data_IF_262913556384
#
_entry.id   IF_262913556384
#
_cell.length_a   1.000
_cell.length_b   1.000
_cell.length_c   1.000
_cell.angle_alpha   90.00
_cell.angle_beta   90.00
_cell.angle_gamma   90.00
#
_symmetry.space_group_name_H-M   'P 1'
#
loop_
_entity.id
_entity.type
_entity.pdbx_description
1 polymer ?
#
# COMPACT_ATOMS: atom_id res chain seq x y z
N UNK A 1 -6.17 9.55 -6.78
CA UNK A 1 -6.06 7.94 -6.50
C UNK A 1 -5.37 8.14 -8.54
N UNK A 2 -4.08 7.36 -8.91
CA UNK A 2 -3.50 7.10 -10.02
C UNK A 2 -3.51 5.97 -10.37
N UNK A 3 -3.75 5.16 -10.15
CA UNK A 3 -3.89 3.56 -10.32
C UNK A 3 -4.92 2.58 -9.18
N UNK A 4 -5.45 1.11 -10.00
CA UNK A 4 -5.72 0.33 -9.17
C UNK A 4 -5.55 -0.57 -9.45
N UNK A 5 -4.67 -1.39 -8.77
CA UNK A 5 -3.70 -2.63 -8.18
C UNK A 5 -5.13 -3.90 -8.11
N UNK A 6 -5.52 -4.30 -9.47
CA UNK A 6 -6.50 -5.77 -9.14
C UNK A 6 -5.39 -7.27 -9.08
N UNK A 7 -5.55 -7.45 -7.57
CA UNK A 7 -4.94 -8.83 -7.20
C UNK A 7 -5.40 -10.25 -7.60
N UNK A 8 -5.21 -11.39 -8.14
CA UNK A 8 -5.50 -12.63 -8.40
C UNK A 8 -6.15 -12.67 -9.70
N UNK A 9 -5.59 -11.69 -10.94
CA UNK A 9 -6.10 -11.77 -11.85
C UNK A 9 -5.80 -13.26 -13.03
N UNK A 10 -4.13 -13.11 -12.79
CA UNK A 10 -3.65 -14.49 -13.52
C UNK A 10 -4.23 -15.87 -13.16
N UNK A 11 -4.42 -16.59 -14.02
CA UNK A 11 -5.15 -18.24 -13.97
C UNK A 11 -4.34 -18.74 -12.77
N UNK A 12 -4.61 -19.19 -11.77
CA UNK A 12 -3.95 -20.14 -10.77
C UNK A 12 -4.98 -21.64 -10.39
N UNK A 13 -4.42 -22.17 -9.66
CA UNK A 13 -4.57 -23.57 -9.74
C UNK A 13 -5.59 -23.90 -8.69
N UNK A 14 -6.99 -24.53 -8.85
CA UNK A 14 -8.02 -24.53 -8.11
C UNK A 14 -8.44 -26.27 -8.14
N UNK A 15 -9.36 -26.59 -7.09
CA UNK A 15 -9.65 -27.77 -6.86
C UNK A 15 -8.51 -29.19 -7.26
N UNK A 16 -7.74 -28.71 -6.68
CA UNK A 16 -6.37 -29.68 -6.95
C UNK A 16 -6.26 -30.28 -4.99
N UNK A 17 -5.60 -31.54 -5.04
CA UNK A 17 -5.07 -32.04 -3.80
C UNK A 17 -4.22 -31.22 -3.14
N UNK A 18 -3.25 -30.06 -3.94
CA UNK A 18 -2.60 -29.31 -3.38
C UNK A 18 -3.04 -27.83 -2.74
N UNK A 19 -3.94 -27.52 -3.54
CA UNK A 19 -5.19 -26.40 -3.19
C UNK A 19 -5.52 -25.62 -1.60
N UNK A 20 -4.77 -24.77 -1.47
CA UNK A 20 -5.12 -24.49 -0.26
C UNK A 20 -6.82 -23.56 0.43
N UNK A 21 -7.10 -24.14 0.06
CA UNK A 21 -8.66 -23.15 0.34
C UNK A 21 -9.57 -23.99 -0.87
N UNK A 22 -10.81 -22.90 -1.26
CA UNK A 22 -11.20 -23.05 -2.53
C UNK A 22 -11.80 -21.38 -3.05
N UNK A 23 -11.50 -20.44 -3.82
CA UNK A 23 -10.66 -21.03 -5.31
C UNK A 23 -9.55 -21.34 -5.16
N UNK A 24 -8.40 -21.17 -4.09
CA UNK A 24 -7.24 -21.24 -4.09
C UNK A 24 -6.53 -20.26 -4.32
N UNK A 25 -4.86 -20.37 -4.01
CA UNK A 25 -4.18 -19.08 -3.79
C UNK A 25 -3.91 -18.34 -4.91
N UNK A 26 -4.24 -17.30 -5.46
CA UNK A 26 -4.24 -16.48 -6.51
C UNK A 26 -2.47 -16.09 -7.02
N UNK A 27 -1.68 -17.03 -6.07
CA UNK A 27 -0.32 -16.92 -5.99
C UNK A 27 0.24 -18.30 -6.69
N UNK A 28 -0.33 -19.02 -6.98
CA UNK A 28 -0.08 -20.27 -7.45
C UNK A 28 -0.87 -20.58 -8.32
N UNK A 29 0.22 -19.78 -9.72
CA UNK A 29 -0.32 -19.61 -10.96
C UNK A 29 0.52 -20.97 -11.70
N UNK A 30 -1.43 -21.18 -12.77
CA UNK A 30 -1.40 -22.18 -13.67
C UNK A 30 -0.91 -22.02 -15.23
N UNK A 31 -1.75 -20.74 -15.05
CA UNK A 31 -1.32 -20.64 -16.11
C UNK A 31 -1.41 -18.63 -16.58
N UNK A 32 -0.81 -18.12 -16.96
CA UNK A 32 0.03 -17.04 -16.78
C UNK A 32 -0.90 -15.62 -18.05
N UNK A 33 -1.56 -16.38 -19.13
CA UNK A 33 -1.98 -15.75 -20.27
C UNK A 33 -3.40 -16.39 -20.30
N UNK A 34 -3.73 -15.80 -19.09
CA UNK A 34 -5.02 -16.23 -18.94
C UNK A 34 -5.83 -16.05 -17.59
N UNK A 35 -6.86 -15.42 -17.70
CA UNK A 35 -7.37 -14.76 -16.32
C UNK A 35 -8.43 -15.46 -15.53
N UNK A 36 -8.23 -15.52 -14.07
CA UNK A 36 -8.87 -16.37 -13.11
C UNK A 36 -10.63 -16.36 -14.00
N UNK A 37 -11.04 -17.48 -13.60
CA UNK A 37 -12.62 -17.80 -13.96
C UNK A 37 -13.49 -17.42 -13.05
N UNK A 38 -12.87 -16.97 -12.18
CA UNK A 38 -14.10 -16.48 -10.61
C UNK A 38 -14.43 -15.30 -10.67
N UNK A 39 -13.40 -14.10 -11.72
CA UNK A 39 -13.62 -13.09 -11.43
C UNK A 39 -14.33 -12.41 -13.05
N UNK A 40 -15.06 -13.22 -13.94
CA UNK A 40 -15.66 -13.00 -14.98
C UNK A 40 -17.17 -13.20 -14.36
N UNK A 41 -18.35 -12.53 -15.21
CA UNK A 41 -19.37 -12.88 -15.11
C UNK A 41 -19.81 -14.11 -16.34
N UNK A 42 -18.95 -14.40 -17.49
CA UNK A 42 -18.66 -15.52 -18.24
C UNK A 42 -17.66 -15.86 -18.19
N UNK A 43 -17.13 -16.72 -17.52
CA UNK A 43 -15.86 -17.77 -17.58
C UNK A 43 -15.05 -18.10 -18.73
N UNK A 44 -15.92 -18.40 -20.36
CA UNK A 44 -15.96 -18.31 -21.52
C UNK A 44 -15.03 -17.06 -22.06
N UNK A 45 -15.40 -15.76 -21.65
CA UNK A 45 -15.23 -14.59 -21.97
C UNK A 45 -14.25 -14.12 -20.95
N UNK A 46 -13.43 -15.01 -20.24
CA UNK A 46 -13.28 -13.74 -18.71
C UNK A 46 -11.67 -12.99 -19.50
N UNK A 47 -11.15 -12.92 -20.36
CA UNK A 47 -10.27 -12.21 -21.03
C UNK A 47 -10.61 -10.84 -21.71
N UNK A 48 -11.58 -11.60 -22.47
CA UNK A 48 -12.66 -10.16 -22.82
C UNK A 48 -13.17 -9.09 -21.97
N UNK A 49 -13.45 -9.68 -20.96
CA UNK A 49 -14.16 -9.00 -19.48
C UNK A 49 -13.53 -8.58 -19.08
N UNK A 50 -11.61 -8.65 -18.98
CA UNK A 50 -10.30 -8.15 -18.29
C UNK A 50 -10.53 -7.13 -19.01
N UNK A 51 -9.92 -7.18 -20.54
CA UNK A 51 -9.53 -5.95 -21.51
C UNK A 51 -10.72 -4.89 -21.10
N UNK A 52 -12.09 -5.12 -21.12
CA UNK A 52 -13.10 -4.14 -20.85
C UNK A 52 -13.32 -3.49 -19.52
N UNK A 53 -12.90 -4.21 -18.68
CA UNK A 53 -12.22 -3.76 -17.08
C UNK A 53 -10.96 -2.49 -17.02
N UNK A 54 -10.64 -2.98 -17.80
CA UNK A 54 -8.98 -2.01 -18.23
C UNK A 54 -9.50 -1.21 -18.67
N UNK A 55 -10.10 -1.12 -20.04
CA UNK A 55 -11.13 0.39 -20.74
C UNK A 55 -11.98 0.97 -19.73
N UNK A 56 -12.51 0.38 -18.77
CA UNK A 56 -13.62 1.34 -17.99
C UNK A 56 -12.34 1.75 -17.04
N UNK A 57 -11.48 0.97 -16.79
CA UNK A 57 -10.56 1.74 -15.83
C UNK A 57 -9.68 3.39 -15.97
N UNK A 58 -8.92 2.98 -17.41
CA UNK A 58 -8.77 4.09 -18.44
C UNK A 58 -9.70 4.71 -18.24
N UNK A 59 -10.64 5.05 -19.00
CA UNK A 59 -11.95 6.24 -19.11
C UNK A 59 -12.09 6.47 -17.94
N UNK A 60 -12.15 6.18 -16.78
CA UNK A 60 -12.42 6.42 -15.54
C UNK A 60 -11.25 7.81 -15.09
N UNK A 61 -10.02 7.36 -15.78
CA UNK A 61 -8.85 8.26 -15.03
C UNK A 61 -7.81 7.61 -14.70
N UNK A 62 -7.94 6.18 -14.17
CA UNK A 62 -7.23 5.44 -13.16
C UNK A 62 -6.12 4.71 -14.88
N UNK A 63 -5.09 4.37 -13.78
CA UNK A 63 -3.88 3.09 -14.36
C UNK A 63 -4.37 1.76 -14.23
N UNK A 64 -3.94 0.96 -14.36
CA UNK A 64 -4.04 -0.53 -14.06
C UNK A 64 -2.65 -1.45 -13.83
N UNK A 65 -2.53 -1.73 -12.29
CA UNK A 65 -1.77 -2.60 -11.68
C UNK A 65 -2.50 -4.05 -11.79
N UNK A 66 -1.35 -5.00 -11.79
CA UNK A 66 -1.98 -6.41 -11.71
C UNK A 66 -0.41 -7.40 -10.88
N UNK A 67 -0.58 -7.97 -10.02
CA UNK A 67 0.33 -8.78 -9.57
C UNK A 67 0.97 -9.71 -10.74
N UNK A 68 2.34 -9.43 -10.30
CA UNK A 68 3.90 -10.69 -11.53
C UNK A 68 4.47 -11.63 -9.76
N UNK A 69 4.39 -12.67 -10.17
CA UNK A 69 4.90 -13.61 -9.49
C UNK A 69 6.35 -14.32 -10.07
N UNK A 70 7.30 -13.41 -9.57
CA UNK A 70 8.37 -13.91 -10.34
C UNK A 70 8.96 -15.22 -9.75
N UNK A 71 8.66 -15.06 -8.75
CA UNK A 71 9.16 -16.28 -7.51
C UNK A 71 9.06 -17.88 -7.65
N UNK A 72 7.54 -18.43 -8.20
CA UNK A 72 7.06 -19.49 -8.33
C UNK A 72 5.84 -19.65 -9.24
N UNK A 73 5.59 -21.17 -9.75
CA UNK A 73 4.36 -21.19 -10.41
C UNK A 73 3.65 -22.52 -9.70
N UNK A 74 2.23 -23.31 -9.82
CA UNK A 74 1.77 -24.19 -9.58
C UNK A 74 2.36 -25.09 -9.64
N UNK A 75 2.29 -26.12 -8.85
CA UNK A 75 3.06 -27.29 -9.28
C UNK A 75 2.34 -28.00 -10.61
N UNK A 76 1.17 -27.78 -11.24
CA UNK A 76 0.45 -28.11 -12.32
C UNK A 76 0.23 -27.27 -13.47
N UNK A 77 1.87 -26.48 -13.51
CA UNK A 77 1.65 -25.31 -14.26
C UNK A 77 2.50 -25.78 -15.77
N UNK A 78 1.83 -25.41 -17.12
CA UNK A 78 1.96 -26.55 -18.05
C UNK A 78 2.84 -25.34 -18.99
N UNK A 79 3.34 -24.26 -18.84
CA UNK A 79 4.27 -23.81 -19.49
C UNK A 79 5.66 -23.89 -19.68
N UNK A 80 6.27 -22.95 -20.36
CA UNK A 80 7.47 -23.10 -20.21
C UNK A 80 8.73 -22.84 -19.17
N UNK A 81 8.31 -22.23 -18.33
CA UNK A 81 9.10 -22.03 -17.23
C UNK A 81 9.48 -23.06 -16.57
N UNK A 82 10.72 -23.49 -16.09
CA UNK A 82 11.81 -24.38 -15.46
C UNK A 82 11.50 -24.16 -14.11
N UNK A 83 11.20 -25.33 -13.28
CA UNK A 83 10.72 -25.31 -11.96
C UNK A 83 11.62 -26.12 -11.28
N UNK A 84 11.87 -26.15 -9.94
CA UNK A 84 12.44 -27.19 -9.13
C UNK A 84 11.08 -27.71 -8.52
N UNK A 85 11.56 -28.98 -8.00
CA UNK A 85 10.69 -29.93 -7.08
C UNK A 85 10.11 -29.86 -5.85
N UNK A 86 10.45 -28.20 -5.21
CA UNK A 86 10.41 -27.93 -3.70
C UNK A 86 9.83 -26.56 -4.14
N UNK A 87 9.43 -26.13 -3.05
CA UNK A 87 9.01 -25.12 -2.60
C UNK A 87 9.33 -23.69 -1.63
N UNK A 88 9.15 -22.88 -1.61
CA UNK A 88 10.19 -22.01 -0.28
C UNK A 88 8.60 -22.02 1.02
N UNK A 89 9.12 -21.59 2.01
CA UNK A 89 8.67 -21.57 3.45
C UNK A 89 7.24 -22.86 3.32
N UNK A 90 6.23 -22.60 4.02
CA UNK A 90 5.29 -23.26 3.72
C UNK A 90 4.06 -23.30 2.32
N UNK A 91 4.97 -22.88 1.62
CA UNK A 91 3.76 -22.63 0.00
C UNK A 91 3.73 -23.66 -0.82
N UNK A 92 3.26 -24.46 -0.28
CA UNK A 92 3.10 -25.80 -0.73
C UNK A 92 2.00 -26.14 -1.88
N UNK A 93 1.42 -25.49 -2.06
CA UNK A 93 0.83 -25.08 -3.61
C UNK A 93 1.16 -24.83 -4.47
N UNK A 94 2.70 -24.46 -4.48
CA UNK A 94 3.52 -23.58 -5.31
C UNK A 94 5.06 -24.55 -5.94
N UNK A 95 6.00 -24.39 -6.81
CA UNK A 95 7.33 -24.81 -7.07
C UNK A 95 8.12 -23.70 -7.56
N UNK A 96 9.32 -23.18 -6.55
CA UNK A 96 10.31 -22.73 -7.51
C UNK A 96 10.46 -22.42 -8.56
N UNK A 97 10.41 -21.67 -8.88
CA UNK A 97 11.18 -20.96 -10.66
C UNK A 97 12.65 -21.15 -10.27
N UNK A 98 13.35 -22.03 -11.89
CA UNK A 98 14.39 -21.96 -12.07
C UNK A 98 15.53 -20.79 -12.97
N UNK A 99 15.60 -20.07 -12.33
CA UNK A 99 16.08 -18.72 -13.08
C UNK A 99 17.33 -18.91 -13.69
N UNK A 100 17.93 -19.92 -13.55
CA UNK A 100 19.16 -20.25 -13.95
C UNK A 100 18.81 -20.91 -15.87
N UNK A 101 17.51 -21.59 -16.10
CA UNK A 101 17.05 -21.87 -17.19
C UNK A 101 16.86 -20.43 -18.13
N UNK A 102 17.13 -20.19 -19.28
CA UNK A 102 16.68 -19.52 -20.52
C UNK A 102 15.73 -19.45 -20.51
N UNK A 103 14.56 -20.60 -20.68
CA UNK A 103 13.58 -21.10 -20.87
C UNK A 103 12.76 -19.62 -19.78
N UNK A 104 12.74 -20.23 -18.66
CA UNK A 104 12.26 -19.23 -17.24
C UNK A 104 12.49 -17.81 -18.02
N UNK A 105 13.46 -17.26 -17.96
CA UNK A 105 13.98 -15.86 -18.35
C UNK A 105 13.34 -15.30 -19.55
N UNK A 106 13.13 -16.44 -20.53
CA UNK A 106 12.17 -15.73 -21.44
C UNK A 106 10.86 -15.41 -21.62
N UNK A 107 10.08 -16.88 -20.78
CA UNK A 107 8.95 -16.72 -20.53
C UNK A 107 8.57 -15.69 -19.53
N UNK A 108 8.96 -15.28 -19.36
CA UNK A 108 8.51 -13.85 -17.87
C UNK A 108 8.69 -12.84 -18.45
N UNK A 109 9.22 -13.10 -19.63
CA UNK A 109 9.49 -11.60 -20.39
C UNK A 109 7.78 -11.48 -21.49
N UNK A 110 8.19 -12.69 -22.13
CA UNK A 110 6.53 -12.73 -22.80
C UNK A 110 5.83 -12.53 -21.86
N UNK A 111 5.58 -12.99 -20.53
CA UNK A 111 4.34 -12.65 -19.86
C UNK A 111 4.11 -11.34 -19.52
N UNK A 112 4.95 -10.40 -19.19
CA UNK A 112 5.01 -9.01 -19.13
C UNK A 112 4.40 -8.22 -20.33
N UNK A 113 4.85 -8.45 -21.38
CA UNK A 113 4.92 -7.89 -23.00
C UNK A 113 3.21 -8.67 -23.11
N UNK A 114 3.10 -9.74 -22.88
CA UNK A 114 1.10 -10.00 -22.85
C UNK A 114 0.39 -8.67 -22.26
N UNK A 115 0.45 -8.87 -20.78
CA UNK A 115 -0.09 -8.21 -19.51
C UNK A 115 -0.39 -6.67 -20.51
N UNK A 116 1.06 -6.37 -20.78
CA UNK A 116 1.69 -4.46 -21.06
C UNK A 116 0.34 -4.62 -22.64
N UNK A 117 0.76 -5.17 -23.46
CA UNK A 117 -0.02 -5.46 -24.58
C UNK A 117 -1.53 -5.00 -24.35
N UNK A 118 -2.29 -5.57 -23.42
CA UNK A 118 -3.34 -5.82 -23.02
C UNK A 118 -4.15 -4.04 -22.10
N UNK A 119 -2.98 -3.22 -21.86
CA UNK A 119 -3.27 -2.29 -21.54
C UNK A 119 -2.87 -2.13 -19.75
N UNK A 120 -2.29 -2.84 -19.57
CA UNK A 120 -2.02 -3.12 -18.23
C UNK A 120 -0.88 -2.20 -17.76
N UNK A 121 -1.17 -1.23 -16.82
CA UNK A 121 0.08 -0.35 -16.68
C UNK A 121 1.69 0.00 -15.91
N UNK A 122 1.43 -1.70 -15.42
CA UNK A 122 2.36 -1.92 -14.08
C UNK A 122 2.07 -2.83 -13.41
N UNK A 123 3.32 -3.47 -12.28
CA UNK A 123 2.92 -4.69 -11.82
C UNK A 123 3.86 -5.00 -10.34
N UNK A 124 3.03 -5.07 -9.36
CA UNK A 124 3.24 -5.41 -7.97
C UNK A 124 3.91 -6.78 -8.27
N UNK A 125 5.02 -7.17 -7.88
CA UNK A 125 6.42 -7.79 -8.07
C UNK A 125 6.59 -8.91 -6.70
N UNK A 126 5.82 -10.12 -6.50
CA UNK A 126 6.00 -10.82 -5.52
C UNK A 126 7.07 -11.32 -4.82
N UNK A 127 7.25 -11.29 -3.79
CA UNK A 127 8.41 -11.82 -3.11
C UNK A 127 9.81 -11.81 -4.06
N UNK A 128 10.25 -10.62 -4.55
CA UNK A 128 11.44 -10.28 -5.17
C UNK A 128 12.49 -10.81 -4.73
N UNK A 129 12.66 -10.45 -3.24
CA UNK A 129 14.03 -11.18 -2.55
C UNK A 129 14.43 -12.42 -2.55
N UNK A 130 14.02 -13.26 -3.48
CA UNK A 130 13.79 -14.26 -3.58
C UNK A 130 13.91 -15.20 -5.09
N UNK A 131 14.31 -13.79 -5.93
CA UNK A 131 14.66 -13.98 -7.17
C UNK A 131 16.08 -13.36 -7.32
N UNK A 132 16.77 -13.54 -7.83
CA UNK A 132 18.16 -13.28 -8.56
C UNK A 132 17.93 -11.84 -8.86
N UNK A 133 19.15 -10.92 -8.11
CA UNK A 133 18.26 -9.26 -8.95
C UNK A 133 18.82 -8.98 -9.78
N UNK A 134 19.96 -9.90 -11.03
CA UNK A 134 20.19 -9.61 -11.76
C UNK A 134 19.42 -10.08 -12.90
N UNK A 135 18.29 -11.04 -12.51
CA UNK A 135 17.16 -11.43 -13.88
C UNK A 135 16.23 -10.62 -13.80
N UNK A 136 16.24 -10.09 -12.49
CA UNK A 136 14.75 -9.10 -12.04
C UNK A 136 15.40 -7.74 -13.16
N UNK A 137 16.20 -7.35 -12.94
CA UNK A 137 17.25 -6.22 -13.71
C UNK A 137 16.93 -6.42 -14.84
N UNK A 138 17.65 -7.17 -15.68
CA UNK A 138 17.60 -7.80 -17.01
C UNK A 138 16.06 -7.46 -17.41
N UNK A 139 15.24 -8.26 -16.86
CA UNK A 139 13.70 -8.45 -17.61
C UNK A 139 13.12 -7.01 -17.44
N UNK A 140 13.29 -6.03 -16.42
CA UNK A 140 12.71 -4.75 -16.27
C UNK A 140 13.20 -4.11 -17.07
N UNK A 141 14.73 -3.62 -17.39
CA UNK A 141 15.02 -2.98 -18.62
C UNK A 141 14.60 -3.26 -19.64
N UNK A 142 14.49 -4.93 -20.06
CA UNK A 142 13.94 -5.18 -21.46
C UNK A 142 12.62 -4.79 -21.63
N UNK A 143 11.49 -5.38 -21.38
CA UNK A 143 10.03 -4.75 -20.66
C UNK A 143 10.06 -3.35 -21.00
N UNK A 144 10.88 -2.49 -20.42
CA UNK A 144 10.90 -0.56 -20.35
C UNK A 144 11.12 -0.48 -21.15
N UNK A 145 11.92 -1.17 -22.28
CA UNK A 145 12.53 -0.58 -23.27
C UNK A 145 11.45 -0.86 -24.66
N UNK A 146 10.62 -1.83 -24.68
CA UNK A 146 9.03 -1.76 -25.49
C UNK A 146 8.26 -0.88 -25.00
N UNK A 147 7.76 -0.93 -23.33
CA UNK A 147 6.70 -0.16 -22.98
C UNK A 147 7.63 0.72 -21.38
N UNK A 148 7.72 2.21 -21.56
CA UNK A 148 8.32 2.74 -21.07
C UNK A 148 8.01 3.58 -19.42
N UNK A 149 6.97 3.23 -20.03
CA UNK A 149 5.33 3.71 -18.97
C UNK A 149 5.48 2.58 -17.45
N UNK A 150 5.99 1.76 -17.85
CA UNK A 150 5.23 0.49 -17.17
C UNK A 150 6.11 1.16 -15.70
N UNK A 151 4.68 0.75 -14.58
CA UNK A 151 5.26 0.94 -13.27
C UNK A 151 5.29 -0.31 -12.69
N UNK A 152 6.99 -0.60 -11.99
CA UNK A 152 6.96 -1.91 -11.13
C UNK A 152 7.23 -1.60 -9.41
N UNK A 153 6.62 -2.11 -8.83
CA UNK A 153 6.26 -1.91 -7.40
C UNK A 153 6.39 -3.43 -6.87
N UNK A 154 7.68 -3.53 -5.78
CA UNK A 154 8.39 -4.23 -5.55
C UNK A 154 8.19 -4.49 -3.97
N UNK A 155 7.89 -5.94 -3.63
CA UNK A 155 7.79 -6.25 -2.28
C UNK A 155 8.57 -6.95 -1.73
N UNK A 156 9.52 -5.37 -0.84
CA UNK A 156 11.28 -6.19 -0.15
C UNK A 156 10.96 -6.07 1.49
N UNK A 157 11.26 -6.39 2.28
CA UNK A 157 10.60 -6.50 3.63
C UNK A 157 12.33 -6.27 4.11
N UNK A 158 13.66 -6.30 3.69
CA UNK A 158 14.67 -6.23 4.05
C UNK A 158 15.40 -5.06 3.79
N UNK A 159 15.16 -4.02 4.98
CA UNK A 159 15.83 -2.63 4.75
C UNK A 159 16.92 -2.01 3.90
N UNK A 160 17.43 -3.10 3.83
CA UNK A 160 19.05 -3.24 3.75
C UNK A 160 19.13 -3.36 1.62
N UNK A 161 18.11 -3.84 1.27
CA UNK A 161 17.75 -4.08 0.31
C UNK A 161 17.06 -3.07 -0.60
N UNK A 162 16.24 -2.15 -0.18
CA UNK A 162 15.77 -0.73 -0.20
C UNK A 162 16.33 0.09 -1.47
N UNK A 163 17.36 0.36 -1.22
CA UNK A 163 18.44 1.33 -2.41
C UNK A 163 19.01 0.54 -3.39
N UNK A 164 19.62 -1.02 -3.12
CA UNK A 164 19.13 -1.89 -4.29
C UNK A 164 18.40 -1.84 -5.42
N UNK A 165 17.62 -2.20 -4.83
CA UNK A 165 15.94 -2.69 -5.78
C UNK A 165 15.86 -1.08 -6.47
N UNK A 166 15.27 -0.36 -5.97
CA UNK A 166 15.55 0.91 -6.62
C UNK A 166 15.89 1.38 -7.20
N UNK A 167 17.39 1.44 -6.99
CA UNK A 167 18.33 2.16 -7.98
C UNK A 167 19.44 1.06 -8.52
N UNK A 168 19.83 -0.05 -8.45
CA UNK A 168 20.15 -1.00 -9.07
C UNK A 168 19.23 -2.39 -9.83
N UNK A 169 18.33 -2.63 -9.15
CA UNK A 169 17.14 -3.44 -9.92
C UNK A 169 16.76 -2.72 -11.35
N UNK A 170 16.12 -1.46 -10.44
CA UNK A 170 15.64 -0.62 -11.58
C UNK A 170 13.39 -0.45 -11.08
N UNK A 171 13.35 -1.17 -9.91
CA UNK A 171 11.84 -0.86 -9.81
C UNK A 171 11.48 0.57 -9.45
N UNK A 172 10.69 0.95 -9.70
CA UNK A 172 10.28 2.87 -9.11
C UNK A 172 9.82 2.54 -7.83
N UNK A 173 8.98 1.44 -7.09
CA UNK A 173 8.47 2.10 -5.55
C UNK A 173 8.42 0.38 -5.11
N UNK A 174 8.51 0.99 -3.81
CA UNK A 174 8.60 -0.65 -2.95
C UNK A 174 7.86 -0.65 -2.09
N UNK A 175 7.37 -1.70 -1.30
CA UNK A 175 6.53 -1.30 0.23
C UNK A 175 7.39 -0.57 1.47
N UNK A 176 6.83 0.21 2.17
CA UNK A 176 7.79 0.34 3.36
C UNK A 176 6.88 -0.40 4.55
N UNK A 177 6.81 -1.67 4.25
CA UNK A 177 6.79 -2.32 5.40
C UNK A 177 7.56 -2.18 6.33
N UNK A 178 8.86 -2.47 6.21
CA UNK A 178 9.70 -2.86 7.62
C UNK A 178 9.98 -1.54 7.98
N UNK A 179 9.51 -0.09 7.29
CA UNK A 179 9.84 0.95 7.46
C UNK A 179 8.93 1.56 8.78
N UNK A 180 7.76 2.37 7.61
CA UNK A 180 6.89 2.73 8.37
C UNK A 180 5.64 2.40 8.63
N UNK A 181 5.21 1.13 8.24
CA UNK A 181 4.17 0.81 8.31
C UNK A 181 4.43 -0.52 9.82
N UNK A 182 5.35 -1.03 10.22
CA UNK A 182 5.73 -1.57 11.31
C UNK A 182 6.14 -0.62 12.31
N UNK A 183 6.69 0.59 12.22
CA UNK A 183 6.60 1.58 13.02
C UNK A 183 5.92 2.06 13.44
N UNK A 184 4.35 2.49 12.82
CA UNK A 184 3.27 2.69 12.76
C UNK A 184 2.32 1.54 13.84
N UNK A 185 2.40 0.58 13.56
CA UNK A 185 1.99 -0.36 14.32
C UNK A 185 2.72 -1.36 15.80
N UNK A 186 4.19 -0.54 15.71
CA UNK A 186 4.35 -0.46 17.17
C UNK A 186 4.15 0.38 18.10
N UNK A 187 3.75 2.25 17.45
CA UNK A 187 3.29 3.21 18.59
C UNK A 187 1.93 3.09 18.50
N UNK A 188 1.41 2.12 17.71
CA UNK A 188 -0.60 2.34 17.82
C UNK A 188 -0.28 1.03 18.79
N UNK A 189 0.20 -0.34 18.34
CA UNK A 189 -0.36 -1.44 19.64
C UNK A 189 0.39 -2.02 20.85
N UNK A 190 2.14 -1.71 20.30
CA UNK A 190 3.03 -2.29 21.22
C UNK A 190 3.38 -0.65 22.04
N UNK A 191 3.12 0.12 22.39
CA UNK A 191 3.55 0.94 23.08
C UNK A 191 4.95 2.10 22.71
N UNK A 192 5.17 1.49 21.53
CA UNK A 192 6.57 2.17 21.24
C UNK A 192 6.52 3.65 20.92
N UNK A 193 7.45 4.59 20.93
CA UNK A 193 7.63 5.71 21.17
C UNK A 193 7.62 6.24 19.26
N UNK A 194 6.35 7.20 19.40
CA UNK A 194 5.97 8.28 18.23
C UNK A 194 7.66 8.81 17.09
N UNK A 195 8.68 9.06 17.96
CA UNK A 195 9.87 9.43 17.28
C UNK A 195 10.44 8.51 16.72
N UNK A 196 10.26 7.25 16.79
CA UNK A 196 9.97 6.31 15.21
C UNK A 196 10.45 6.66 13.95
N UNK A 197 9.09 7.08 13.89
CA UNK A 197 8.49 8.04 12.79
C UNK A 197 9.98 8.50 12.06
N UNK A 198 10.25 9.99 13.27
CA UNK A 198 11.96 10.49 12.66
C UNK A 198 12.54 10.07 12.22
N UNK A 199 13.00 8.39 12.98
CA UNK A 199 14.17 7.65 12.76
C UNK A 199 13.67 7.29 11.32
N UNK A 200 12.57 6.89 10.72
CA UNK A 200 12.31 5.75 9.99
C UNK A 200 12.41 6.72 8.41
N UNK A 201 12.11 8.28 8.90
CA UNK A 201 11.78 9.59 7.66
C UNK A 201 13.07 9.44 7.51
N UNK A 202 14.27 9.87 8.55
CA UNK A 202 15.29 10.30 8.55
C UNK A 202 16.45 9.20 7.69
N UNK A 203 16.19 7.63 8.23
CA UNK A 203 16.77 6.60 7.54
C UNK A 203 16.18 6.52 6.12
N UNK A 204 15.10 6.79 5.70
CA UNK A 204 15.11 6.56 4.15
C UNK A 204 15.65 7.86 3.02
N UNK A 205 15.73 9.25 3.58
CA UNK A 205 16.52 10.25 3.13
C UNK A 205 15.24 10.18 1.78
N UNK A 206 16.57 10.42 0.58
CA UNK A 206 16.00 10.46 -0.62
C UNK A 206 14.90 10.01 -1.24
N UNK A 207 15.16 7.99 -0.45
CA UNK A 207 14.16 7.20 -0.95
C UNK A 207 13.05 7.46 -0.54
N UNK A 208 12.40 8.48 0.09
CA UNK A 208 11.02 8.80 0.55
C UNK A 208 9.91 9.31 -0.48
N UNK A 209 10.47 9.28 -1.88
CA UNK A 209 9.17 9.89 -2.86
C UNK A 209 8.99 8.18 -3.30
N UNK A 210 9.56 7.41 -3.74
CA UNK A 210 10.11 5.18 -4.21
C UNK A 210 9.83 4.99 -2.62
N UNK A 211 9.07 5.39 -2.01
CA UNK A 211 8.30 3.70 -0.87
C UNK A 211 6.72 4.13 -1.03
N UNK A 212 5.87 2.96 -1.17
CA UNK A 212 4.83 2.59 -1.11
C UNK A 212 4.17 2.47 0.12
N UNK A 213 3.94 3.86 0.99
CA UNK A 213 3.19 3.63 2.48
C UNK A 213 2.24 2.91 2.03
N UNK A 214 1.22 2.52 3.21
CA UNK A 214 -0.15 1.99 3.34
C UNK A 214 0.10 1.54 4.86
N UNK A 215 -1.29 0.87 5.37
CA UNK A 215 -1.67 0.37 6.60
C UNK A 215 -2.64 -0.82 6.66
N UNK A 216 -3.02 -1.29 5.62
CA UNK A 216 -3.75 -2.24 5.20
C UNK A 216 -3.24 -3.15 3.77
N UNK A 217 -2.86 -4.28 3.62
CA UNK A 217 -3.08 -5.15 2.34
C UNK A 217 -3.71 -6.53 2.79
N UNK A 218 -3.76 -7.64 1.45
CA UNK A 218 -4.14 -9.08 1.55
C UNK A 218 -2.93 -9.39 2.64
N UNK A 219 -2.20 -9.07 3.00
CA UNK A 219 -1.16 -10.20 3.54
C UNK A 219 -1.00 -9.54 5.18
N UNK A 220 -1.82 -8.43 5.25
CA UNK A 220 -1.77 -8.04 6.65
C UNK A 220 -3.11 -7.26 7.23
N UNK A 221 -3.07 -7.40 8.67
CA UNK A 221 -4.16 -7.22 9.42
C UNK A 221 -5.27 -5.84 8.91
N UNK A 222 -6.20 -5.66 8.98
CA UNK A 222 -7.46 -5.13 8.89
C UNK A 222 -6.98 -4.04 9.99
N UNK A 223 -6.90 -2.59 10.16
CA UNK A 223 -6.66 -1.85 10.90
C UNK A 223 -8.10 -1.77 12.14
N UNK A 224 -9.27 -1.94 11.57
CA UNK A 224 -10.66 -2.07 12.37
C UNK A 224 -10.35 -3.79 13.00
N UNK A 225 -9.54 -4.51 12.90
CA UNK A 225 -9.81 -6.12 13.48
C UNK A 225 -9.45 -5.88 14.91
N UNK A 226 -9.83 -6.88 15.59
CA UNK A 226 -9.45 -6.86 16.92
C UNK A 226 -7.42 -7.60 16.84
N UNK A 227 -7.12 -7.88 16.23
CA UNK A 227 -5.28 -8.40 15.48
C UNK A 227 -4.64 -7.15 15.16
N UNK A 228 -5.72 -5.68 15.49
CA UNK A 228 -4.58 -4.34 14.88
C UNK A 228 -5.14 -3.51 15.95
N UNK A 229 -5.85 -2.80 15.52
CA UNK A 229 -6.43 -1.56 16.20
C UNK A 229 -8.08 -1.91 17.14
N UNK A 230 -8.75 -2.54 17.05
CA UNK A 230 -10.13 -3.66 16.88
C UNK A 230 -11.17 -1.88 16.94
N UNK A 231 -10.76 -1.19 16.28
CA UNK A 231 -11.73 -0.20 15.94
C UNK A 231 -11.43 0.88 14.99
N UNK A 232 -12.20 0.65 13.72
CA UNK A 232 -11.76 1.74 12.82
C UNK A 232 -10.83 3.17 12.93
N UNK A 233 -12.05 3.63 14.29
CA UNK A 233 -11.28 5.01 14.14
C UNK A 233 -10.04 5.57 14.74
N UNK A 234 -9.24 4.50 15.51
CA UNK A 234 -8.36 4.43 16.11
C UNK A 234 -7.38 4.41 14.93
N UNK A 235 -7.73 4.07 13.63
CA UNK A 235 -6.88 4.50 12.23
C UNK A 235 -6.75 5.83 12.32
N UNK A 236 -7.30 6.82 12.39
CA UNK A 236 -7.52 8.38 11.73
C UNK A 236 -5.61 8.93 12.25
N UNK A 237 -4.91 8.38 13.39
CA UNK A 237 -3.86 9.27 13.43
C UNK A 237 -2.70 7.96 12.43
N UNK A 238 -2.10 7.32 12.57
CA UNK A 238 -1.59 6.26 11.68
C UNK A 238 -1.96 7.11 10.33
N UNK A 239 -3.04 6.91 9.71
CA UNK A 239 -3.71 7.78 8.26
C UNK A 239 -3.15 8.64 7.89
N UNK A 240 -3.35 9.68 8.93
CA UNK A 240 -2.92 11.15 8.99
C UNK A 240 -1.15 10.98 8.50
N UNK A 241 -0.86 10.15 9.27
CA UNK A 241 0.79 10.06 9.14
C UNK A 241 1.53 9.61 8.09
N UNK A 242 0.28 8.22 7.89
CA UNK A 242 1.22 7.70 6.11
C UNK A 242 0.58 8.28 5.13
N UNK A 243 -0.09 9.11 4.94
CA UNK A 243 -0.82 9.86 3.78
C UNK A 243 -0.24 11.34 3.70
N UNK A 244 0.36 11.95 4.80
CA UNK A 244 0.15 13.14 4.52
C UNK A 244 2.02 13.74 5.07
N UNK A 245 2.52 13.20 5.73
CA UNK A 245 3.86 12.89 6.42
C UNK A 245 4.83 13.92 5.41
N UNK A 246 4.92 12.75 4.11
CA UNK A 246 6.01 13.09 2.93
C UNK A 246 5.20 12.87 1.75
N UNK A 247 6.09 12.94 0.70
CA UNK A 247 5.70 12.62 -1.04
C UNK A 247 5.69 11.11 -1.19
N UNK A 248 5.71 10.47 -0.30
CA UNK A 248 5.30 8.92 -1.12
C UNK A 248 3.99 9.15 -1.13
N UNK A 249 3.87 7.99 -1.98
CA UNK A 249 2.52 7.24 -2.27
C UNK A 249 1.95 6.35 -1.18
N UNK A 250 0.83 6.54 -1.48
CA UNK A 250 -0.35 5.79 -0.51
C UNK A 250 -1.20 4.69 -1.15
N UNK A 251 -1.03 3.12 -0.44
CA UNK A 251 -1.85 2.22 -0.99
C UNK A 251 -2.72 2.23 -0.03
N UNK A 252 -4.34 2.43 -0.54
CA UNK A 252 -5.82 2.24 0.19
C UNK A 252 -5.96 0.74 0.27
N UNK A 253 -6.06 -0.19 1.01
CA UNK A 253 -6.71 -1.22 0.79
C UNK A 253 -8.53 -1.24 0.68
N UNK A 254 -9.11 -1.52 -0.19
CA UNK A 254 -10.02 -1.13 -0.62
C UNK A 254 -11.10 -1.88 1.06
N UNK A 255 -12.23 -1.20 1.46
CA UNK A 255 -12.86 -1.63 2.74
C UNK A 255 -12.07 -0.87 3.82
N UNK A 256 -10.95 -0.68 3.70
CA UNK A 256 -10.34 0.28 5.18
C UNK A 256 -10.76 1.57 5.14
N UNK A 257 -11.56 2.17 4.01
CA UNK A 257 -12.20 3.47 4.42
C UNK A 257 -13.55 3.37 4.11
N UNK A 258 -14.28 2.56 5.11
CA UNK A 258 -15.19 1.92 6.28
C UNK A 258 -14.83 1.46 7.18
N UNK A 259 -14.07 0.84 7.03
CA UNK A 259 -13.51 0.51 8.15
C UNK A 259 -13.76 -1.30 8.69
N UNK A 260 -14.03 -1.90 6.90
CA UNK A 260 -13.55 -3.19 7.10
C UNK A 260 -12.69 -4.26 8.31
N UNK A 261 -13.44 -4.70 9.13
CA UNK A 261 -12.70 -5.76 10.21
C UNK A 261 -12.45 -6.83 9.80
N UNK A 262 -12.99 -7.31 8.59
CA UNK A 262 -13.01 -9.19 8.22
C UNK A 262 -11.26 -9.79 8.59
N UNK A 263 -11.67 -10.72 8.90
CA UNK A 263 -10.34 -11.96 9.19
C UNK A 263 -10.72 -13.33 8.80
N UNK A 264 -9.69 -13.94 7.60
CA UNK A 264 -10.00 -14.82 6.87
C UNK A 264 -9.33 -16.01 7.13
N UNK A 265 -8.50 -15.96 8.59
CA UNK A 265 -7.33 -17.01 9.51
C UNK A 265 -7.35 -16.70 10.60
N UNK A 266 -6.46 -17.33 11.26
CA UNK A 266 -6.28 -17.50 12.67
C UNK A 266 -4.79 -16.39 13.14
N UNK A 267 -4.44 -16.32 12.33
CA UNK A 267 -3.37 -14.75 12.17
C UNK A 267 -4.06 -13.68 12.42
N UNK A 268 -5.19 -13.29 12.24
CA UNK A 268 -6.08 -12.20 11.68
C UNK A 268 -5.61 -11.81 10.51
N UNK A 269 -4.99 -12.71 9.17
CA UNK A 269 -4.65 -11.96 7.88
C UNK A 269 -6.26 -11.79 7.19
N UNK A 270 -6.37 -11.04 6.47
CA UNK A 270 -7.71 -10.21 5.51
C UNK A 270 -7.73 -10.11 4.47
N UNK A 271 -7.11 -11.78 3.51
CA UNK A 271 -7.13 -11.50 2.43
C UNK A 271 -8.97 -12.13 1.79
N UNK A 272 -9.15 -11.32 0.77
CA UNK A 272 -10.75 -11.41 0.33
C UNK A 272 -10.58 -12.26 -0.33
N UNK A 273 -11.79 -13.29 0.02
CA UNK A 273 -11.77 -14.52 -0.87
C UNK A 273 -13.09 -14.25 -1.39
N UNK A 274 -13.49 -15.43 -2.39
CA UNK A 274 -15.16 -15.59 -2.54
C UNK A 274 -16.00 -16.28 -1.31
N UNK A 275 -15.48 -16.57 0.05
CA UNK A 275 -15.98 -17.46 0.99
C UNK A 275 -16.03 -16.33 2.22
N UNK A 276 -15.02 -14.99 1.90
CA UNK A 276 -15.05 -13.86 3.03
C UNK A 276 -16.40 -13.28 2.71
N UNK A 277 -16.70 -13.02 4.15
CA UNK A 277 -18.15 -12.03 4.62
C UNK A 277 -17.35 -10.94 5.29
N UNK A 278 -17.60 -9.79 4.13
CA UNK A 278 -16.86 -8.47 4.48
C UNK A 278 -18.43 -7.55 4.13
N UNK A 279 -18.94 -7.35 5.26
CA UNK A 279 -20.24 -6.66 6.37
C UNK A 279 -19.98 -5.26 5.81
N UNK A 280 -19.27 -5.08 5.95
CA UNK A 280 -19.05 -3.13 5.68
C UNK A 280 -18.39 -2.56 4.03
N UNK A 281 -18.06 -3.52 3.66
CA UNK A 281 -17.90 -3.39 1.95
C UNK A 281 -18.90 -4.08 1.65
N UNK A 282 -19.81 -4.53 2.02
CA UNK A 282 -21.34 -5.25 1.29
C UNK A 282 -21.85 -4.13 1.83
N UNK A 283 -22.21 -3.03 2.91
CA UNK A 283 -22.98 -2.26 3.05
C UNK A 283 -22.66 -0.97 2.39
N UNK A 284 -21.17 -0.60 1.86
CA UNK A 284 -20.75 0.09 1.41
C UNK A 284 -21.29 0.00 -0.31
N UNK A 285 -20.93 -1.24 -0.97
CA UNK A 285 -21.42 -1.54 -2.16
C UNK A 285 -22.96 -1.43 -2.51
N UNK A 286 -23.81 -2.00 -1.06
CA UNK A 286 -25.21 -1.33 -1.81
C UNK A 286 -25.69 -0.15 -1.48
N UNK A 287 -24.82 0.74 -0.82
CA UNK A 287 -24.75 2.08 -0.50
C UNK A 287 -24.77 2.94 -1.97
N UNK A 288 -24.06 2.60 -2.48
CA UNK A 288 -23.40 2.93 -4.02
C UNK A 288 -24.36 3.25 -4.68
N UNK A 289 -24.94 1.40 -5.01
CA UNK A 289 -25.87 1.01 -5.80
C UNK A 289 -27.43 1.33 -5.47
N UNK A 290 -27.37 2.24 -4.52
CA UNK A 290 -29.05 2.73 -4.44
C UNK A 290 -29.90 1.87 -3.43
N UNK A 291 -29.35 1.38 -2.77
CA UNK A 291 -29.38 0.79 -1.42
C UNK A 291 -29.64 1.69 -0.29
N UNK A 292 -29.86 1.42 1.10
CA UNK A 292 -29.66 2.30 2.38
C UNK A 292 -28.30 2.79 2.51
N UNK A 293 -28.42 4.18 3.10
CA UNK A 293 -27.19 4.82 3.23
C UNK A 293 -26.45 4.05 4.08
N UNK A 294 -24.91 4.38 4.29
CA UNK A 294 -24.38 3.65 5.30
C UNK A 294 -24.83 3.63 6.58
N UNK A 295 -24.48 3.12 7.88
CA UNK A 295 -24.85 3.36 9.32
C UNK A 295 -23.46 4.39 9.46
N UNK A 296 -23.81 5.26 10.70
CA UNK A 296 -23.17 6.53 11.52
C UNK A 296 -21.67 6.28 10.95
N UNK A 297 -21.51 5.31 12.01
CA UNK A 297 -20.17 5.10 12.24
C UNK A 297 -19.45 4.59 10.54
N UNK A 298 -19.30 3.76 9.73
CA UNK A 298 -18.95 3.87 8.71
C UNK A 298 -18.89 4.96 7.57
N UNK A 299 -19.99 5.56 7.57
CA UNK A 299 -20.27 7.29 7.13
C UNK A 299 -19.22 7.95 7.97
N UNK A 300 -19.00 7.69 9.16
CA UNK A 300 -17.79 8.74 9.48
C UNK A 300 -16.74 8.36 9.39
N UNK A 301 -16.56 7.13 9.48
CA UNK A 301 -14.98 6.55 8.59
C UNK A 301 -14.71 7.18 7.16
N UNK A 302 -15.56 6.77 6.85
CA UNK A 302 -15.91 7.24 4.98
C UNK A 302 -15.58 8.82 4.62
N UNK A 303 -16.22 9.95 5.90
CA UNK A 303 -15.59 11.33 5.83
C UNK A 303 -14.65 11.61 5.75
N UNK A 304 -13.76 10.87 7.22
CA UNK A 304 -12.14 11.41 7.48
C UNK A 304 -11.94 11.00 6.48
N UNK A 305 -11.82 9.73 5.61
CA UNK A 305 -10.99 9.18 4.89
C UNK A 305 -10.93 10.29 3.59
N UNK A 306 -12.27 10.47 3.30
CA UNK A 306 -12.20 11.73 2.36
C UNK A 306 -11.77 13.34 2.64
N UNK A 307 -11.96 13.37 3.85
CA UNK A 307 -11.25 14.76 4.27
C UNK A 307 -9.30 14.53 3.95
N UNK A 308 -9.25 13.46 4.79
CA UNK A 308 -7.54 13.29 4.69
C UNK A 308 -7.21 13.24 3.55
N UNK A 309 -7.60 12.67 2.47
CA UNK A 309 -7.29 11.95 1.26
C UNK A 309 -7.87 13.44 0.33
N UNK A 310 -8.36 14.56 0.47
CA UNK A 310 -9.05 15.79 0.06
C UNK A 310 -7.60 16.74 0.23
N UNK A 311 -6.99 16.68 1.71
CA UNK A 311 -5.78 17.37 1.93
C UNK A 311 -4.85 16.88 1.04
N UNK A 312 -4.33 15.25 1.18
CA UNK A 312 -3.19 14.97 0.68
C UNK A 312 -2.95 15.78 -1.15
N UNK A 313 -4.30 16.07 -1.64
CA UNK A 313 -4.40 15.87 -3.10
C UNK A 313 -3.68 18.04 -3.03
N UNK A 314 -3.79 18.60 -2.43
CA UNK A 314 -3.61 20.32 -2.39
C UNK A 314 -1.69 19.85 -2.60
N UNK A 315 -1.38 21.22 -2.97
CA UNK A 315 -0.24 21.76 -3.76
C UNK A 315 1.29 21.16 -2.51
N UNK A 316 0.61 21.74 -1.24
CA UNK A 316 1.72 21.60 -0.01
C UNK A 316 1.85 19.83 -0.02
N UNK A 317 1.53 18.84 -0.03
CA UNK A 317 1.01 17.63 0.44
C UNK A 317 1.74 16.71 -0.78
N UNK A 318 1.36 17.41 -2.06
CA UNK A 318 1.56 16.36 -3.37
C UNK A 318 2.99 16.83 -3.84
N UNK A 319 3.42 18.08 -3.77
CA UNK A 319 4.76 17.93 -3.85
C UNK A 319 5.51 18.79 -3.09
N UNK A 320 4.99 19.21 -2.00
CA UNK A 320 5.87 20.37 -1.11
C UNK A 320 6.92 19.55 -0.21
N UNK A 321 7.79 21.10 0.40
CA UNK A 321 8.49 20.13 1.43
C UNK A 321 7.89 19.54 2.63
N UNK A 322 8.38 18.97 3.31
CA UNK A 322 8.27 18.53 4.95
C UNK A 322 9.25 18.89 6.12
N UNK A 323 8.78 19.28 6.73
CA UNK A 323 9.33 19.58 7.89
C UNK A 323 8.91 18.92 9.24
N UNK A 324 10.02 18.29 10.00
CA UNK A 324 9.62 17.24 11.26
C UNK A 324 9.86 18.12 12.63
N UNK A 325 8.72 18.29 13.20
CA UNK A 325 8.73 19.85 14.65
C UNK A 325 9.05 18.48 15.74
N UNK A 326 9.10 17.73 15.71
CA UNK A 326 9.43 16.15 16.49
C UNK A 326 10.38 16.82 17.64
N UNK A 327 11.69 17.10 17.10
CA UNK A 327 13.54 17.85 17.23
C UNK A 327 12.91 18.76 18.33
N UNK A 328 12.29 19.50 18.21
CA UNK A 328 12.88 21.09 18.79
C UNK A 328 11.30 21.32 19.82
N UNK A 329 10.14 20.18 19.91
CA UNK A 329 9.01 20.23 20.25
C UNK A 329 9.13 19.51 21.64
N UNK A 330 9.83 18.60 21.97
CA UNK A 330 10.31 17.91 23.69
C UNK A 330 9.79 17.91 24.44
N UNK A 331 9.49 19.28 24.72
CA UNK A 331 8.86 19.79 26.02
C UNK A 331 8.30 21.05 25.53
N UNK A 332 7.48 21.19 25.00
CA UNK A 332 6.39 21.86 24.21
C UNK A 332 5.23 21.61 25.08
N UNK A 333 4.31 22.55 25.31
CA UNK A 333 2.97 22.63 26.44
C UNK A 333 2.34 21.55 25.96
N UNK A 334 1.67 20.25 26.69
CA UNK A 334 0.69 19.17 26.10
C UNK A 334 1.26 18.57 24.63
N UNK A 335 2.32 18.60 24.77
CA UNK A 335 2.81 17.76 23.08
C UNK A 335 3.84 16.51 23.65
N UNK A 336 3.65 15.29 23.89
CA UNK A 336 4.24 14.46 24.36
C UNK A 336 4.79 13.42 22.90
N UNK A 337 6.56 13.56 22.38
CA UNK A 337 6.82 12.84 21.63
C UNK A 337 6.94 12.17 21.70
N UNK A 338 6.19 10.96 22.67
CA UNK A 338 6.60 9.45 22.53
C UNK A 338 4.84 9.20 22.01
N UNK A 339 4.02 10.08 22.13
CA UNK A 339 2.39 9.41 21.23
C UNK A 339 2.08 10.23 20.67
N UNK A 340 2.73 11.60 20.00
CA UNK A 340 2.24 12.87 19.07
C UNK A 340 3.15 12.68 18.22
N UNK A 341 3.19 12.79 17.13
CA UNK A 341 4.08 13.12 16.37
C UNK A 341 3.64 14.34 15.28
N UNK A 342 4.33 15.42 15.05
CA UNK A 342 4.07 16.83 14.79
C UNK A 342 5.09 17.14 13.15
N UNK A 343 4.49 17.62 12.01
CA UNK A 343 4.96 18.13 11.04
C UNK A 343 4.21 19.39 10.04
N UNK A 344 5.16 20.27 9.49
CA UNK A 344 4.84 21.31 8.59
C UNK A 344 4.87 20.51 7.32
N UNK A 345 3.89 20.75 6.36
CA UNK A 345 4.22 20.38 5.03
C UNK A 345 3.69 21.81 4.41
N UNK A 346 4.61 22.37 3.24
CA UNK A 346 4.67 23.97 2.65
C UNK A 346 5.19 23.32 1.79
N UNK A 347 4.44 24.61 0.32
CA UNK A 347 5.08 25.02 -0.81
C UNK A 347 5.27 26.57 -0.76
N UNK A 348 5.38 26.42 -2.39
CA UNK A 348 5.31 28.25 -2.18
C UNK A 348 4.06 29.29 -2.10
N UNK A 349 2.83 28.70 -1.98
CA UNK A 349 1.74 29.02 -1.78
C UNK A 349 0.79 28.92 -0.63
N UNK A 350 1.04 27.59 0.01
CA UNK A 350 0.24 27.59 1.58
C UNK A 350 1.15 26.54 2.79
N UNK A 351 0.88 26.63 3.62
CA UNK A 351 1.31 25.54 4.45
C UNK A 351 0.66 25.04 5.85
N UNK A 352 0.56 24.04 5.91
CA UNK A 352 -0.37 23.19 6.87
C UNK A 352 0.53 22.63 8.13
N UNK A 353 -0.04 22.68 9.35
CA UNK A 353 0.58 21.90 10.44
C UNK A 353 -0.07 20.83 10.61
N UNK A 354 0.20 19.83 11.08
CA UNK A 354 -0.22 17.92 10.80
C UNK A 354 0.25 17.64 12.24
N UNK A 355 -0.75 17.31 13.37
CA UNK A 355 -0.44 16.76 14.69
C UNK A 355 -1.26 15.38 14.79
N UNK A 356 -0.49 14.22 14.75
CA UNK A 356 -1.25 12.71 15.02
C UNK A 356 -1.21 12.90 16.56
N UNK A 357 -1.68 12.16 17.07
CA UNK A 357 -2.36 11.57 18.46
C UNK A 357 -2.40 10.16 18.41
N UNK A 358 -1.31 9.33 18.90
CA UNK A 358 -1.42 8.10 19.20
C UNK A 358 -1.82 7.25 20.19
N UNK A 359 -2.60 8.22 21.04
CA UNK A 359 -3.46 7.93 22.81
C UNK A 359 -4.31 8.42 22.60
N UNK A 360 -5.16 7.47 23.69
CA UNK A 360 -6.43 7.91 23.73
C UNK A 360 -7.11 8.71 24.54
N UNK A 361 -5.91 9.75 24.99
CA UNK A 361 -6.34 11.31 25.65
C UNK A 361 -6.25 12.39 24.40
N UNK A 362 -7.10 13.27 24.51
CA UNK A 362 -7.48 14.77 23.70
C UNK A 362 -5.89 15.28 24.62
N UNK A 363 -5.61 16.24 23.47
CA UNK A 363 -4.23 17.30 24.27
C UNK A 363 -4.66 18.40 23.46
N UNK A 364 -4.29 19.44 24.50
CA UNK A 364 -4.26 21.11 23.80
C UNK A 364 -2.57 20.95 24.15
N UNK A 365 -2.29 20.96 22.57
CA UNK A 365 -0.74 20.97 22.72
C UNK A 365 -0.15 23.23 21.76
N UNK A 366 0.78 23.60 22.09
CA UNK A 366 1.53 24.73 21.92
C UNK A 366 2.78 24.32 21.31
N UNK A 367 3.09 23.97 19.92
CA UNK A 367 4.24 23.74 19.33
C UNK A 367 4.60 25.21 18.77
N UNK A 368 6.54 25.50 18.98
CA UNK A 368 6.81 25.78 18.21
C UNK A 368 7.70 25.71 16.48
N UNK A 369 7.27 26.59 15.86
CA UNK A 369 8.02 26.60 14.73
C UNK A 369 9.60 27.34 14.96
N UNK A 370 10.07 26.95 14.06
CA UNK A 370 11.84 26.90 14.53
C UNK A 370 12.49 28.04 13.42
N UNK A 371 13.11 28.64 13.72
CA UNK A 371 13.61 29.70 13.03
C UNK A 371 13.98 29.43 11.43
N UNK A 372 14.74 28.29 11.33
CA UNK A 372 15.12 27.96 10.02
C UNK A 372 13.62 27.51 8.75
N UNK A 373 12.99 27.12 9.40
CA UNK A 373 11.52 26.48 9.22
C UNK A 373 10.56 28.09 8.49
N UNK A 374 10.86 28.45 9.66
CA UNK A 374 10.39 30.11 8.96
C UNK A 374 10.94 31.45 7.71
N UNK A 375 12.17 30.83 7.80
CA UNK A 375 13.08 30.93 6.69
C UNK A 375 12.93 30.64 5.44
N UNK A 376 12.50 29.41 5.52
CA UNK A 376 12.08 28.93 4.29
C UNK A 376 10.68 28.66 3.99
N UNK A 377 9.76 29.22 4.70
CA UNK A 377 8.47 29.79 4.90
C UNK A 377 7.97 30.92 5.07
N UNK A 378 8.90 32.58 4.52
CA UNK A 378 8.44 33.63 5.64
C UNK A 378 6.78 33.61 5.69
N UNK A 379 6.37 34.33 6.79
CA UNK A 379 4.80 34.58 7.18
C UNK A 379 4.11 33.34 8.05
N UNK A 380 4.99 32.55 8.09
CA UNK A 380 5.01 31.41 9.27
C UNK A 380 4.62 31.84 10.94
N UNK A 381 3.90 32.12 11.55
CA UNK A 381 4.18 32.10 12.82
C UNK A 381 5.21 31.68 13.88
N UNK A 382 5.15 32.29 14.90
CA UNK A 382 6.31 31.68 15.95
C UNK A 382 6.05 30.11 16.90
N UNK A 383 4.67 30.50 17.19
CA UNK A 383 3.80 29.33 17.55
C UNK A 383 2.53 28.91 17.06
N UNK A 384 2.22 27.73 17.27
CA UNK A 384 1.06 27.52 16.66
C UNK A 384 0.19 26.64 17.97
N UNK A 385 -1.06 26.87 18.24
CA UNK A 385 -1.95 26.24 19.29
C UNK A 385 -2.99 25.44 18.63
N UNK A 386 -3.35 23.74 19.39
CA UNK A 386 -3.96 22.84 18.71
C UNK A 386 -4.58 22.27 19.44
N UNK A 387 -5.27 21.73 19.58
CA UNK A 387 -6.85 20.66 20.26
C UNK A 387 -6.66 19.44 19.52
N UNK A 388 -5.72 18.33 19.47
CA UNK A 388 -5.71 17.37 18.80
C UNK A 388 -6.72 16.00 20.16
N UNK A 389 -7.63 15.11 18.63
CA UNK A 389 -8.65 14.15 19.37
C UNK A 389 -7.52 13.08 19.24
N UNK A 390 -8.60 12.04 20.31
CA UNK A 390 -8.25 10.93 20.83
C UNK A 390 -7.75 10.08 19.17
N UNK A 391 -6.90 9.50 18.93
CA UNK A 391 -6.70 8.78 17.78
C UNK A 391 -6.65 9.00 16.71
N UNK A 392 -6.35 10.63 16.53
CA UNK A 392 -6.72 11.45 15.28
C UNK A 392 -5.75 12.42 15.06
N UNK A 393 -6.45 12.86 13.60
CA UNK A 393 -4.64 14.32 13.77
C UNK A 393 -5.66 15.37 13.14
N UNK A 394 -4.83 16.69 14.02
CA UNK A 394 -5.38 17.93 13.86
C UNK A 394 -4.39 18.60 12.94
N UNK A 395 -5.33 19.53 11.71
CA UNK A 395 -4.76 19.44 10.10
C UNK A 395 -5.17 21.25 10.74
N UNK A 396 -4.23 21.96 10.76
CA UNK A 396 -4.19 23.64 10.51
C UNK A 396 -3.36 24.21 9.67
N UNK A 397 -4.33 25.01 8.42
CA UNK A 397 -3.59 25.85 7.36
C UNK A 397 -3.13 26.93 8.31
N UNK A 398 -1.72 27.59 7.66
CA UNK A 398 -0.56 28.19 8.95
C UNK A 398 -0.98 29.57 8.05
N UNK A 399 -0.50 29.60 6.84
CA UNK A 399 -0.49 30.26 5.33
C UNK A 399 -0.84 30.19 3.95
#
# INVERSE_FOLDING_TARGET
MDYIWYTGVPRHATGRDFVKGNPGSPYAITDWRDVNPYLADDPARRLEEFDALVARTHAAGFRVLIDFIPNHVAPDYAGPIRRFDWHDGDWSDTRKNDWSAPATRAEMLEILRFWASRGVDGFRCDMVELVPPQALKALISTVKADFPELLFVAEVYKKENYRPYLDEVGFDLLYDKSGLYDTLRAVCCHGATARGITWNWQWLGDLQPRVLNFLENHDEQRLASPAFLGDACKGFAPLACSLLFNTAPFMLYFGQEVGEDGIDGADGRTSIFNWSDPPELRELYRSLHGGAPLAPAEAGVLARYRELFALAGRPAFAAGGTWDLGYCNGTSPGFNPDRHFAFVRYDASEAWLVICNFSAESAGVQLNLPAELRARRPGLPHTATASIPPFDAATLQLA
#
